data_IF_965047842003
#
_entry.id   IF_965047842003
#
_cell.length_a   1.000
_cell.length_b   1.000
_cell.length_c   1.000
_cell.angle_alpha   90.00
_cell.angle_beta   90.00
_cell.angle_gamma   90.00
#
_symmetry.space_group_name_H-M   'P 1'
#
loop_
_entity.id
_entity.type
_entity.pdbx_description
1 polymer ?
#
# COMPACT_ATOMS: atom_id res chain seq x y z
N UNK A 1 -19.81 -16.85 0.52
CA UNK A 1 -19.39 -15.32 1.12
C UNK A 1 -17.77 -15.40 1.82
N UNK A 2 -18.03 -14.41 2.66
CA UNK A 2 -16.75 -14.63 3.54
C UNK A 2 -16.59 -15.71 4.16
N UNK A 3 -17.47 -16.18 4.92
CA UNK A 3 -17.64 -17.20 5.71
C UNK A 3 -18.69 -17.90 4.78
N UNK A 4 -18.42 -19.41 5.44
CA UNK A 4 -19.38 -20.94 4.50
C UNK A 4 -20.19 -20.59 4.67
N UNK A 5 -21.29 -20.02 5.42
CA UNK A 5 -22.44 -20.25 5.69
C UNK A 5 -23.39 -19.31 5.32
N UNK A 6 -22.26 -18.22 4.57
CA UNK A 6 -23.07 -16.86 3.70
C UNK A 6 -23.12 -17.47 2.43
N UNK A 7 -24.16 -16.40 1.66
CA UNK A 7 -24.41 -16.66 -0.04
C UNK A 7 -23.59 -15.11 -0.43
N UNK A 8 -22.98 -15.26 -1.62
CA UNK A 8 -22.59 -14.32 -2.07
C UNK A 8 -22.61 -13.84 -3.36
N UNK A 9 -22.49 -12.58 -4.19
CA UNK A 9 -22.67 -12.41 -5.48
C UNK A 9 -22.03 -11.28 -5.81
N UNK A 10 -21.39 -11.43 -7.50
CA UNK A 10 -20.50 -10.15 -7.74
C UNK A 10 -21.66 -9.37 -8.53
N UNK A 11 -21.71 -8.39 -8.75
CA UNK A 11 -22.36 -7.48 -9.39
C UNK A 11 -21.24 -6.48 -10.25
N UNK A 12 -21.91 -6.44 -11.34
CA UNK A 12 -20.69 -5.48 -12.27
C UNK A 12 -19.90 -6.24 -13.50
N UNK A 13 -18.62 -5.30 -13.67
CA UNK A 13 -17.74 -5.95 -14.66
C UNK A 13 -16.52 -6.41 -14.32
N UNK A 14 -16.39 -7.21 -13.10
CA UNK A 14 -15.26 -7.61 -12.37
C UNK A 14 -14.32 -8.50 -13.81
N UNK A 15 -15.45 -9.06 -14.83
CA UNK A 15 -14.30 -9.92 -15.68
C UNK A 15 -13.65 -8.50 -17.24
N UNK A 16 -14.19 -7.43 -16.80
CA UNK A 16 -13.47 -6.57 -18.00
C UNK A 16 -12.24 -6.28 -17.24
N UNK A 17 -11.47 -6.36 -16.43
CA UNK A 17 -10.58 -5.80 -15.14
C UNK A 17 -9.76 -7.10 -15.17
N UNK A 18 -10.31 -7.94 -14.75
CA UNK A 18 -9.54 -9.42 -14.74
C UNK A 18 -10.05 -10.40 -15.39
N UNK A 19 -8.77 -11.54 -15.88
CA UNK A 19 -8.82 -12.58 -16.32
C UNK A 19 -8.36 -13.66 -15.43
N UNK A 20 -8.82 -14.52 -15.20
CA UNK A 20 -8.26 -16.00 -14.97
C UNK A 20 -7.83 -17.06 -15.91
N UNK A 21 -6.98 -17.05 -15.83
CA UNK A 21 -5.89 -17.94 -16.73
C UNK A 21 -5.19 -19.31 -15.74
N UNK A 22 -5.78 -19.52 -14.39
CA UNK A 22 -5.15 -20.75 -14.13
C UNK A 22 -6.09 -20.65 -12.60
N UNK A 23 -6.20 -21.90 -12.23
CA UNK A 23 -6.36 -22.52 -10.63
C UNK A 23 -7.96 -22.30 -10.19
N UNK A 24 -7.84 -22.72 -8.96
CA UNK A 24 -9.44 -22.58 -8.16
C UNK A 24 -10.02 -21.45 -8.41
N UNK A 25 -11.62 -21.82 -8.24
CA UNK A 25 -12.36 -20.48 -8.46
C UNK A 25 -11.91 -19.22 -7.43
N UNK A 26 -12.41 -18.32 -7.71
CA UNK A 26 -12.30 -16.84 -6.65
C UNK A 26 -13.13 -17.08 -5.78
N UNK A 27 -13.11 -16.88 -4.25
CA UNK A 27 -14.02 -17.04 -3.52
C UNK A 27 -13.97 -15.27 -3.02
N UNK A 28 -14.91 -14.88 -2.52
CA UNK A 28 -15.18 -13.55 -1.89
C UNK A 28 -13.75 -12.79 -1.42
N UNK A 29 -13.03 -13.36 -0.42
CA UNK A 29 -11.68 -12.83 -0.05
C UNK A 29 -11.21 -12.80 -1.29
N UNK A 30 -11.03 -13.71 -1.76
CA UNK A 30 -10.03 -13.12 -3.25
C UNK A 30 -10.08 -12.00 -3.95
N UNK A 31 -11.65 -11.90 -4.52
CA UNK A 31 -11.90 -10.77 -5.23
C UNK A 31 -11.69 -9.44 -4.19
N UNK A 32 -12.10 -9.29 -3.31
CA UNK A 32 -11.51 -7.95 -1.93
C UNK A 32 -10.42 -8.10 -2.35
N UNK A 33 -9.55 -8.80 -2.21
CA UNK A 33 -7.79 -8.76 -1.98
C UNK A 33 -6.96 -8.59 -3.30
N UNK A 34 -7.55 -9.13 -4.34
CA UNK A 34 -6.98 -9.10 -5.58
C UNK A 34 -7.66 -7.45 -6.17
N UNK A 35 -9.06 -6.62 -5.83
CA UNK A 35 -9.33 -5.27 -5.87
C UNK A 35 -8.16 -4.18 -4.71
N UNK A 36 -7.90 -4.89 -3.91
CA UNK A 36 -7.24 -3.98 -2.85
C UNK A 36 -5.40 -3.94 -3.66
N UNK A 37 -5.41 -4.94 -4.13
CA UNK A 37 -3.58 -5.11 -4.23
C UNK A 37 -3.87 -4.45 -5.84
N UNK A 38 -4.94 -4.13 -6.73
CA UNK A 38 -4.97 -3.52 -7.83
C UNK A 38 -4.56 -2.02 -7.80
N UNK A 39 -5.46 -1.53 -6.45
CA UNK A 39 -5.72 -0.24 -6.19
C UNK A 39 -4.29 0.13 -5.59
N UNK A 40 -3.85 -0.65 -4.96
CA UNK A 40 -2.55 -0.37 -4.30
C UNK A 40 -1.30 -0.45 -5.71
N UNK A 41 -0.83 -1.10 -6.88
CA UNK A 41 -0.20 -1.39 -7.64
C UNK A 41 -0.28 -0.41 -8.63
N UNK A 42 -1.61 0.47 -8.65
CA UNK A 42 -1.27 2.07 -9.68
C UNK A 42 -0.97 3.11 -9.32
N UNK A 43 -0.59 3.03 -8.01
CA UNK A 43 0.12 4.14 -7.56
C UNK A 43 1.36 4.13 -7.87
N UNK A 44 1.95 3.37 -8.93
CA UNK A 44 3.44 3.04 -9.00
C UNK A 44 3.45 2.97 -10.68
N UNK A 45 4.34 4.22 -11.27
CA UNK A 45 4.50 3.98 -12.89
C UNK A 45 6.14 3.04 -12.36
N UNK A 46 6.75 3.34 -11.62
CA UNK A 46 7.76 1.96 -12.08
C UNK A 46 7.64 0.74 -12.14
N UNK A 47 8.60 -0.50 -12.10
CA UNK A 47 8.41 -1.53 -12.19
C UNK A 47 8.16 -2.26 -10.47
N UNK A 48 7.14 -2.11 -10.28
CA UNK A 48 6.62 -2.94 -8.62
C UNK A 48 6.12 -4.14 -8.81
N UNK A 49 6.31 -4.31 -7.46
CA UNK A 49 5.98 -5.80 -6.96
C UNK A 49 4.86 -4.91 -5.42
N UNK A 50 3.77 -5.50 -5.15
CA UNK A 50 3.17 -5.79 -4.15
C UNK A 50 2.91 -7.48 -3.37
N UNK A 51 2.59 -7.33 -2.17
CA UNK A 51 2.50 -8.62 -2.18
C UNK A 51 1.19 -8.29 -0.32
N UNK A 52 0.20 -8.59 -0.85
CA UNK A 52 -0.91 -8.10 0.22
C UNK A 52 -1.41 -9.53 0.78
N UNK A 53 -2.10 -9.41 2.28
CA UNK A 53 -3.08 -10.29 2.88
C UNK A 53 -4.02 -9.58 3.63
N UNK A 54 -5.35 -9.81 3.63
CA UNK A 54 -6.51 -9.13 4.06
C UNK A 54 -6.48 -7.86 3.50
N UNK A 55 -6.38 -7.32 2.50
CA UNK A 55 -6.60 -6.35 2.06
C UNK A 55 -5.51 -5.73 2.08
N UNK A 56 -4.29 -5.72 3.42
CA UNK A 56 -3.44 -5.00 4.09
C UNK A 56 -1.66 -5.44 3.26
N UNK A 57 -1.07 -4.30 2.46
CA UNK A 57 0.07 -4.66 2.08
C UNK A 57 0.95 -5.64 3.69
N UNK A 58 1.97 -6.60 3.03
CA UNK A 58 2.78 -7.30 3.81
C UNK A 58 4.47 -6.38 3.13
N UNK A 59 4.24 -6.09 1.56
CA UNK A 59 5.75 -5.35 1.37
C UNK A 59 5.37 -4.92 0.23
N UNK A 60 6.39 -3.66 -0.38
CA UNK A 60 5.98 -3.32 -1.39
C UNK A 60 7.67 -2.96 -1.66
N UNK A 61 7.94 -3.06 -3.55
CA UNK A 61 9.45 -3.21 -3.52
C UNK A 61 9.50 -2.62 -5.49
N UNK A 62 9.54 -1.43 -5.67
CA UNK A 62 10.27 -0.69 -7.19
C UNK A 62 11.55 -1.12 -7.05
N UNK A 63 11.92 -1.78 -8.40
CA UNK A 63 13.71 -1.69 -9.42
C UNK A 63 13.37 -2.04 -10.53
N UNK A 64 13.98 -1.69 -11.59
CA UNK A 64 14.24 -1.74 -12.60
C UNK A 64 13.85 -3.19 -12.75
N UNK A 65 14.57 -4.11 -12.44
CA UNK A 65 14.72 -5.46 -12.37
C UNK A 65 13.74 -6.27 -11.58
N UNK A 66 12.44 -6.37 -11.61
CA UNK A 66 11.00 -7.18 -11.24
C UNK A 66 11.62 -8.14 -10.21
N UNK A 67 12.52 -9.12 -10.39
CA UNK A 67 12.93 -10.24 -9.74
C UNK A 67 13.35 -9.69 -8.13
N UNK A 68 14.33 -8.12 -8.77
CA UNK A 68 15.05 -6.97 -7.26
C UNK A 68 13.97 -6.36 -6.69
N UNK A 69 12.78 -5.94 -7.38
CA UNK A 69 11.44 -5.45 -6.30
C UNK A 69 10.73 -6.74 -5.92
N UNK A 70 10.65 -7.77 -6.46
CA UNK A 70 10.48 -8.83 -5.52
C UNK A 70 11.03 -8.95 -4.13
N UNK A 71 12.74 -9.39 -4.23
CA UNK A 71 13.27 -9.29 -3.25
C UNK A 71 12.84 -8.39 -1.94
N UNK A 72 12.56 -6.82 -2.70
CA UNK A 72 12.54 -5.80 -2.02
C UNK A 72 11.69 -6.05 -0.87
N UNK A 73 10.35 -6.44 -1.92
CA UNK A 73 8.46 -6.27 -1.51
C UNK A 73 8.76 -7.73 -0.48
N UNK A 74 9.22 -8.71 -0.26
CA UNK A 74 9.23 -10.10 0.27
C UNK A 74 10.23 -9.37 1.58
N UNK A 75 11.35 -8.54 1.32
CA UNK A 75 12.30 -8.58 2.19
C UNK A 75 11.40 -7.91 3.95
N UNK A 76 10.17 -7.28 3.57
CA UNK A 76 9.32 -5.86 4.46
C UNK A 76 9.15 -7.44 5.81
N UNK A 77 8.19 -8.60 5.07
CA UNK A 77 7.56 -9.75 6.02
C UNK A 77 7.80 -10.63 5.37
N UNK A 78 8.37 -11.77 5.81
CA UNK A 78 8.90 -12.82 5.22
C UNK A 78 7.79 -14.20 5.93
N UNK A 79 6.99 -13.92 7.06
CA UNK A 79 6.09 -14.54 7.67
C UNK A 79 4.66 -14.54 7.02
N UNK A 80 3.96 -13.81 7.02
CA UNK A 80 2.81 -13.01 6.19
C UNK A 80 2.62 -12.95 5.07
N UNK A 81 3.31 -12.99 4.06
CA UNK A 81 3.31 -13.40 2.15
C UNK A 81 2.36 -14.87 2.09
N UNK A 82 2.66 -15.69 3.40
CA UNK A 82 2.34 -17.24 2.97
C UNK A 82 0.53 -17.38 3.10
N UNK A 83 0.43 -17.44 1.36
CA UNK A 83 -1.25 -17.70 1.44
C UNK A 83 -1.67 -16.43 0.79
N UNK A 84 -0.73 -15.45 0.67
CA UNK A 84 -1.30 -14.56 0.10
C UNK A 84 -1.35 -13.52 -1.48
N UNK A 85 -1.54 -12.73 -1.99
CA UNK A 85 -2.28 -12.14 -3.05
C UNK A 85 -0.99 -11.36 -3.41
N UNK A 86 0.32 -11.58 -4.47
CA UNK A 86 1.50 -10.91 -5.41
C UNK A 86 0.51 -10.42 -6.26
N UNK A 87 0.86 -9.04 -6.48
CA UNK A 87 0.85 -8.50 -7.72
C UNK A 87 1.66 -7.48 -8.24
N UNK A 88 1.86 -7.61 -9.75
CA UNK A 88 2.96 -6.53 -10.52
C UNK A 88 2.27 -5.85 -11.21
N UNK A 89 3.35 -4.78 -11.87
CA UNK A 89 2.60 -3.69 -12.91
C UNK A 89 3.38 -4.03 -13.65
N UNK A 90 4.20 -4.82 -14.27
CA UNK A 90 5.03 -5.07 -15.79
C UNK A 90 4.97 -7.07 -16.06
N UNK A 91 5.20 -7.31 -17.09
CA UNK A 91 5.39 -8.63 -17.74
C UNK A 91 5.74 -9.50 -16.35
N UNK A 92 5.25 -10.54 -15.81
CA UNK A 92 6.11 -11.60 -15.20
C UNK A 92 6.75 -12.69 -16.07
N UNK A 93 8.32 -12.57 -15.48
CA UNK A 93 8.94 -13.72 -16.11
C UNK A 93 9.22 -14.59 -15.74
N UNK A 94 10.05 -15.37 -16.26
CA UNK A 94 10.34 -16.66 -15.71
C UNK A 94 11.48 -16.72 -14.29
N UNK A 95 12.57 -15.64 -14.17
CA UNK A 95 13.44 -15.49 -13.15
C UNK A 95 12.15 -14.83 -11.74
N UNK A 96 11.47 -14.24 -11.86
CA UNK A 96 10.45 -13.70 -10.91
C UNK A 96 9.51 -15.25 -10.66
N UNK A 97 8.92 -15.87 -11.76
CA UNK A 97 8.05 -16.69 -11.57
C UNK A 97 9.27 -17.87 -10.45
N UNK A 98 10.08 -18.19 -10.46
CA UNK A 98 11.02 -19.07 -9.59
C UNK A 98 10.92 -18.33 -8.38
N UNK A 99 11.61 -17.15 -8.07
CA UNK A 99 11.92 -17.00 -6.90
C UNK A 99 10.27 -16.62 -5.90
N UNK A 100 9.55 -16.42 -6.91
CA UNK A 100 7.84 -16.12 -6.13
C UNK A 100 7.17 -17.56 -6.10
N UNK A 101 7.76 -19.03 -6.81
CA UNK A 101 7.32 -19.97 -6.35
C UNK A 101 7.93 -20.81 -4.82
N UNK A 102 9.06 -20.25 -4.51
CA UNK A 102 9.30 -20.99 -3.43
C UNK A 102 8.67 -20.52 -2.35
N UNK A 103 7.52 -19.96 -1.95
CA UNK A 103 6.54 -19.78 -0.69
C UNK A 103 5.12 -20.31 -1.63
N UNK A 104 4.38 -20.29 -0.76
CA UNK A 104 3.04 -20.84 -0.95
C UNK A 104 2.24 -19.20 -0.63
N UNK A 105 1.49 -19.47 -2.54
CA UNK A 105 0.98 -17.93 -3.08
C UNK A 105 -0.90 -18.53 -3.23
N UNK A 106 -1.67 -17.60 -2.64
CA UNK A 106 -3.25 -17.96 -3.23
C UNK A 106 -3.31 -17.37 -4.78
N UNK A 107 -2.81 -16.27 -4.79
CA UNK A 107 -3.23 -15.75 -5.91
C UNK A 107 -1.76 -14.80 -6.40
N UNK A 108 -1.79 -14.84 -7.93
CA UNK A 108 -0.86 -13.93 -8.66
C UNK A 108 -1.44 -13.35 -9.50
N UNK A 109 -0.94 -12.19 -9.54
CA UNK A 109 -1.75 -10.68 -10.92
C UNK A 109 -0.62 -10.51 -11.46
N UNK A 110 -0.72 -10.15 -13.01
CA UNK A 110 0.34 -9.32 -13.82
C UNK A 110 -0.30 -9.30 -15.04
N UNK A 111 0.01 -8.19 -15.39
CA UNK A 111 -0.43 -7.57 -16.63
C UNK A 111 -0.07 -8.74 -17.80
N UNK A 112 0.51 -9.44 -17.87
CA UNK A 112 1.10 -10.87 -19.33
C UNK A 112 2.01 -11.18 -17.62
N UNK A 113 2.25 -12.68 -18.42
CA UNK A 113 3.14 -13.81 -18.36
C UNK A 113 3.73 -14.11 -18.91
N UNK A 114 5.05 -14.40 -19.52
CA UNK A 114 5.75 -15.05 -20.30
C UNK A 114 5.76 -16.63 -20.37
N UNK A 115 5.46 -17.17 -21.11
CA UNK A 115 5.20 -18.52 -21.43
C UNK A 115 5.44 -19.59 -20.44
N UNK A 116 6.78 -19.35 -20.47
CA UNK A 116 7.81 -20.38 -19.34
C UNK A 116 7.53 -20.46 -18.08
N UNK A 117 7.77 -18.71 -17.67
CA UNK A 117 6.99 -18.57 -16.46
C UNK A 117 5.26 -19.29 -16.19
N UNK A 118 4.66 -18.72 -17.24
CA UNK A 118 3.11 -19.28 -16.67
C UNK A 118 3.24 -20.95 -16.65
N UNK A 119 3.94 -21.73 -17.70
CA UNK A 119 4.05 -22.92 -17.56
C UNK A 119 4.22 -23.36 -16.56
N UNK A 120 5.68 -22.91 -15.32
CA UNK A 120 6.11 -23.24 -14.30
C UNK A 120 4.90 -22.67 -12.58
N UNK A 121 4.36 -21.92 -13.19
CA UNK A 121 3.47 -21.43 -12.05
C UNK A 121 2.09 -22.47 -12.66
N UNK A 122 1.51 -22.66 -13.34
CA UNK A 122 0.29 -23.80 -13.70
C UNK A 122 0.87 -25.31 -12.72
N UNK A 123 1.41 -25.54 -12.26
CA UNK A 123 2.30 -26.92 -12.10
C UNK A 123 1.73 -26.96 -10.73
N UNK A 124 1.12 -25.58 -10.09
CA UNK A 124 0.47 -25.56 -8.73
C UNK A 124 -0.99 -25.57 -9.11
N UNK A 125 -1.26 -26.72 -9.05
CA UNK A 125 -3.37 -26.81 -9.37
C UNK A 125 -3.93 -25.46 -8.67
N UNK A 126 -3.77 -25.27 -7.54
CA UNK A 126 -4.39 -24.58 -6.66
C UNK A 126 -4.29 -22.99 -6.42
N UNK A 127 -3.30 -22.65 -7.35
CA UNK A 127 -2.40 -21.08 -7.57
C UNK A 127 -3.62 -20.37 -8.69
N UNK A 128 -4.19 -19.20 -8.21
CA UNK A 128 -4.48 -18.64 -9.03
C UNK A 128 -3.61 -17.52 -9.65
N UNK A 129 -3.88 -17.71 -11.04
CA UNK A 129 -2.94 -17.16 -11.56
C UNK A 129 -4.40 -15.61 -12.68
N UNK A 130 -3.54 -14.79 -12.16
CA UNK A 130 -4.74 -13.65 -13.09
C UNK A 130 -4.20 -12.65 -13.93
N UNK A 131 -4.61 -12.41 -14.97
CA UNK A 131 -4.22 -11.32 -16.00
C UNK A 131 -5.12 -10.00 -15.48
N UNK A 132 -4.28 -8.78 -15.52
CA UNK A 132 -5.04 -7.39 -14.88
C UNK A 132 -5.00 -7.10 -16.71
N UNK A 133 -5.94 -6.59 -17.06
CA UNK A 133 -6.51 -5.78 -17.98
C UNK A 133 -6.22 -4.76 -17.75
N UNK A 134 -5.88 -3.81 -19.16
CA UNK A 134 -5.98 -2.26 -19.04
C UNK A 134 -7.62 -1.96 -19.35
N UNK A 135 -7.93 -1.10 -18.74
CA UNK A 135 -9.11 -0.43 -18.41
C UNK A 135 -9.71 0.18 -19.64
N UNK A 136 -10.43 -0.30 -20.27
CA UNK A 136 -10.74 -0.38 -22.12
C UNK A 136 -11.43 1.74 -21.50
N UNK A 137 -10.49 2.14 -21.79
CA UNK A 137 -10.65 3.25 -21.70
C UNK A 137 -10.88 4.50 -20.22
N UNK A 138 -10.39 5.35 -20.32
CA UNK A 138 -10.15 6.62 -19.09
C UNK A 138 -11.90 6.89 -19.03
N UNK A 139 -12.42 6.33 -18.01
CA UNK A 139 -14.18 6.55 -17.89
C UNK A 139 -13.91 8.08 -16.88
N UNK A 140 -14.75 9.04 -17.68
CA UNK A 140 -14.77 10.46 -17.23
C UNK A 140 -15.57 10.23 -15.79
N UNK A 141 -15.60 9.41 -15.30
CA UNK A 141 -16.86 9.34 -14.08
C UNK A 141 -15.99 8.61 -12.86
N UNK A 142 -15.79 9.48 -12.23
CA UNK A 142 -14.66 9.19 -10.68
C UNK A 142 -15.66 7.74 -10.38
N UNK A 143 -14.81 6.75 -10.26
CA UNK A 143 -15.01 5.43 -9.29
C UNK A 143 -15.68 6.18 -8.04
N UNK A 144 -16.08 5.01 -7.47
CA UNK A 144 -17.00 5.21 -6.13
C UNK A 144 -16.64 3.88 -5.37
N UNK A 145 -16.58 4.70 -4.09
CA UNK A 145 -16.77 3.17 -3.44
C UNK A 145 -17.72 3.52 -2.16
N UNK A 146 -18.16 2.26 -2.12
CA UNK A 146 -19.33 1.64 -1.92
C UNK A 146 -19.58 1.00 -0.67
N UNK A 147 -20.28 1.42 0.64
CA UNK A 147 -20.19 0.77 1.76
C UNK A 147 -21.44 0.62 2.41
N UNK A 148 -22.12 -0.96 2.98
CA UNK A 148 -23.22 -0.98 3.69
C UNK A 148 -22.72 -0.31 5.00
N UNK A 149 -23.77 0.58 5.10
CA UNK A 149 -23.98 0.80 6.95
C UNK A 149 -25.84 0.39 6.75
N UNK A 150 -26.22 0.62 8.30
CA UNK A 150 -27.36 0.19 8.99
C UNK A 150 -28.45 1.12 8.32
N UNK A 151 -29.20 0.47 7.05
CA UNK A 151 -30.31 1.12 6.56
C UNK A 151 -30.11 2.01 5.52
N UNK A 152 -28.55 1.56 4.73
CA UNK A 152 -28.49 2.42 3.55
C UNK A 152 -26.68 1.92 2.94
N UNK A 153 -26.55 2.61 1.81
CA UNK A 153 -25.35 2.56 1.39
C UNK A 153 -24.66 4.16 1.74
N UNK A 154 -23.63 3.71 2.23
CA UNK A 154 -22.19 5.19 2.05
C UNK A 154 -21.96 5.38 1.02
N UNK A 155 -22.10 6.22 0.03
CA UNK A 155 -20.83 6.40 -1.02
C UNK A 155 -20.29 7.83 -1.10
N UNK A 156 -18.93 7.69 -1.42
CA UNK A 156 -17.69 8.28 -1.81
C UNK A 156 -17.12 8.46 -3.16
N UNK A 157 -16.28 9.34 -3.38
CA UNK A 157 -15.54 9.02 -4.33
C UNK A 157 -13.74 8.67 -4.37
N UNK A 158 -13.38 7.38 -4.89
CA UNK A 158 -12.73 6.72 -4.95
C UNK A 158 -11.67 8.08 -4.43
N UNK A 159 -10.58 7.61 -3.38
CA UNK A 159 -9.06 8.89 -3.50
C UNK A 159 -8.28 8.26 -4.38
N UNK A 160 -8.49 8.91 -5.49
CA UNK A 160 -7.64 8.91 -7.03
C UNK A 160 -6.71 10.37 -6.81
N UNK A 161 -6.27 11.04 -5.84
CA UNK A 161 -5.68 12.27 -5.45
C UNK A 161 -3.95 11.76 -5.90
N UNK A 162 -3.25 12.13 -7.21
CA UNK A 162 -1.77 12.13 -7.48
C UNK A 162 -1.14 12.93 -6.55
N UNK A 163 -0.15 12.60 -5.93
CA UNK A 163 0.72 13.23 -5.19
C UNK A 163 1.42 14.65 -6.09
N UNK A 164 1.52 14.66 -7.29
CA UNK A 164 1.41 15.74 -8.04
C UNK A 164 0.61 16.94 -8.01
N UNK A 165 -0.62 16.57 -7.75
CA UNK A 165 -1.78 17.34 -7.69
C UNK A 165 -2.05 18.46 -6.17
N UNK A 166 -0.96 17.52 -5.36
CA UNK A 166 -1.00 18.05 -3.86
C UNK A 166 -0.44 18.81 -3.20
N UNK A 167 -1.09 19.75 -2.80
CA UNK A 167 -0.39 21.24 -2.06
C UNK A 167 0.67 20.80 -1.02
N UNK A 168 1.84 20.27 -0.56
CA UNK A 168 3.00 20.21 -0.04
C UNK A 168 3.79 21.16 1.05
N UNK A 169 3.70 20.89 2.34
CA UNK A 169 3.79 21.86 3.20
C UNK A 169 5.24 21.54 3.81
N UNK A 170 6.81 22.14 3.70
CA UNK A 170 7.76 22.19 5.16
C UNK A 170 7.22 22.09 6.24
N UNK A 171 6.83 21.98 7.04
CA UNK A 171 7.07 21.88 8.56
C UNK A 171 7.95 22.22 9.91
N UNK A 172 8.93 21.47 9.05
CA UNK A 172 10.14 21.25 9.61
C UNK A 172 11.01 22.59 9.88
N UNK A 173 12.00 22.63 10.82
CA UNK A 173 13.28 23.55 10.46
C UNK A 173 14.20 22.92 9.45
N UNK A 174 14.14 21.99 9.28
CA UNK A 174 15.15 21.82 7.84
C UNK A 174 14.02 21.11 6.94
N UNK A 175 14.79 21.30 5.88
CA UNK A 175 13.77 20.53 4.69
C UNK A 175 14.64 19.29 4.02
N UNK A 176 13.08 18.44 3.58
CA UNK A 176 13.85 17.31 3.38
C UNK A 176 15.13 16.86 2.27
N UNK A 177 15.60 16.19 2.56
CA UNK A 177 17.21 15.47 1.05
C UNK A 177 16.29 14.90 0.27
N UNK A 178 16.63 15.09 -1.11
CA UNK A 178 15.98 14.49 -2.36
C UNK A 178 15.60 12.61 -1.86
N UNK A 179 16.58 11.82 -1.33
CA UNK A 179 16.23 10.83 -0.40
C UNK A 179 15.29 10.65 0.45
N UNK A 180 15.14 11.56 1.14
CA UNK A 180 13.94 11.50 2.41
C UNK A 180 12.64 11.77 1.35
N UNK A 181 12.57 12.71 0.54
CA UNK A 181 11.25 12.98 -0.12
C UNK A 181 11.06 12.29 -0.83
N UNK A 182 12.11 10.95 -1.47
CA UNK A 182 11.63 9.81 -2.17
C UNK A 182 11.35 8.66 -1.70
N UNK A 183 11.41 8.08 -0.07
CA UNK A 183 10.84 7.68 0.61
C UNK A 183 9.72 7.61 1.36
N UNK A 184 9.54 9.36 1.65
CA UNK A 184 8.27 10.04 2.02
C UNK A 184 6.93 9.75 1.14
N UNK A 185 7.70 9.86 -0.03
CA UNK A 185 6.50 9.77 -0.94
C UNK A 185 6.47 8.04 -1.75
N UNK A 186 7.33 7.23 -1.53
CA UNK A 186 6.86 5.99 -1.52
C UNK A 186 6.33 5.28 -0.31
N UNK A 187 6.13 6.10 0.97
CA UNK A 187 5.43 5.38 2.05
C UNK A 187 4.18 5.97 2.11
N UNK A 188 4.09 7.11 1.21
CA UNK A 188 2.90 7.59 1.09
C UNK A 188 1.88 7.22 0.33
N UNK A 189 2.31 6.51 -0.98
CA UNK A 189 1.36 5.71 -1.96
C UNK A 189 1.06 4.50 -1.05
N UNK A 190 1.56 3.99 -0.39
CA UNK A 190 1.29 2.79 0.12
C UNK A 190 0.56 2.67 1.61
N UNK A 191 0.99 3.65 2.54
CA UNK A 191 -0.01 4.17 3.39
C UNK A 191 -1.10 4.51 3.30
N UNK A 192 -2.18 4.81 1.90
CA UNK A 192 -2.89 5.23 1.56
C UNK A 192 -4.22 4.04 1.58
N UNK A 193 -3.49 2.92 1.08
CA UNK A 193 -3.77 1.63 1.05
C UNK A 193 -3.45 0.58 2.37
N UNK A 194 -2.83 1.23 3.56
CA UNK A 194 -3.19 0.54 4.55
C UNK A 194 -4.37 0.50 5.94
N UNK A 195 -4.47 -0.36 6.16
CA UNK A 195 -6.43 -0.28 7.12
C UNK A 195 -5.90 1.18 8.28
N UNK A 196 -6.64 2.08 8.67
CA UNK A 196 -6.27 2.91 9.78
C UNK A 196 -6.22 2.43 10.84
N UNK A 197 -5.67 2.62 11.94
CA UNK A 197 -4.60 4.19 12.27
C UNK A 197 -3.22 2.95 11.50
N UNK A 198 -2.71 3.28 10.79
CA UNK A 198 -1.59 2.81 9.56
C UNK A 198 -0.21 3.95 9.74
N UNK A 199 0.86 3.07 10.18
CA UNK A 199 2.21 3.42 9.84
C UNK A 199 3.04 2.81 8.98
N UNK A 200 3.68 3.26 7.76
CA UNK A 200 4.55 2.46 7.11
C UNK A 200 6.29 3.28 7.17
N UNK A 201 6.96 2.64 7.49
CA UNK A 201 8.04 3.30 7.14
C UNK A 201 8.94 2.68 5.97
N UNK A 202 9.20 3.08 5.28
CA UNK A 202 9.94 3.69 3.87
C UNK A 202 10.99 3.79 3.75
N UNK A 203 11.93 3.41 2.92
CA UNK A 203 12.75 3.53 1.62
C UNK A 203 12.44 4.24 0.49
N UNK A 204 13.91 4.68 -0.45
CA UNK A 204 13.04 5.31 -1.77
C UNK A 204 12.53 4.30 -2.39
N UNK A 205 12.81 3.08 -2.41
CA UNK A 205 12.31 2.21 -3.13
C UNK A 205 11.56 0.72 -2.92
N UNK A 206 11.56 0.64 -1.43
CA UNK A 206 10.55 -0.22 -1.00
C UNK A 206 9.80 0.04 0.45
N UNK A 207 8.78 -0.92 0.94
CA UNK A 207 8.94 -0.73 2.51
C UNK A 207 9.62 -1.08 3.41
N UNK A 208 9.74 -0.87 4.65
CA UNK A 208 10.85 -1.42 5.58
C UNK A 208 9.92 -2.07 6.85
N UNK A 209 8.93 -1.33 6.98
CA UNK A 209 8.15 -1.88 8.23
C UNK A 209 6.86 -1.58 7.84
N UNK A 210 5.09 -2.14 8.44
CA UNK A 210 3.87 -1.70 8.37
C UNK A 210 3.67 -2.10 9.24
N UNK A 211 2.95 -1.24 10.08
CA UNK A 211 1.93 -1.46 11.01
C UNK A 211 0.16 -1.00 10.91
N UNK A 212 -0.63 -1.95 10.62
CA UNK A 212 -2.04 -2.03 9.91
C UNK A 212 -3.13 -1.96 11.33
N UNK A 213 -4.49 -0.85 10.98
CA UNK A 213 -5.58 -1.49 11.72
C UNK A 213 -5.05 -1.15 12.96
N UNK A 214 -4.74 -0.52 13.70
CA UNK A 214 -5.07 -0.43 15.25
C UNK A 214 -5.47 1.00 15.56
N UNK A 215 -5.92 0.92 17.17
CA UNK A 215 -6.88 1.81 17.91
C UNK A 215 -5.94 2.94 17.59
N UNK A 216 -5.09 2.22 18.33
CA UNK A 216 -3.78 3.38 18.54
C UNK A 216 -2.62 3.72 17.11
N UNK A 217 -2.37 4.82 17.18
CA UNK A 217 -1.67 5.06 15.79
C UNK A 217 0.37 4.77 16.38
N UNK A 218 0.40 5.19 18.01
CA UNK A 218 1.01 4.95 18.58
C UNK A 218 1.86 2.95 18.25
N UNK A 219 1.03 2.03 18.69
CA UNK A 219 0.49 0.73 18.08
C UNK A 219 1.15 0.37 17.22
N UNK A 220 0.17 0.97 15.75
CA UNK A 220 0.74 0.66 14.68
C UNK A 220 2.23 1.08 14.29
N UNK A 221 2.43 2.44 14.83
CA UNK A 221 4.14 2.42 15.12
C UNK A 221 4.80 1.60 15.62
N UNK A 222 4.62 0.70 16.87
CA UNK A 222 5.73 -0.16 17.38
C UNK A 222 5.52 -1.25 16.69
N UNK A 223 4.32 -1.54 15.94
CA UNK A 223 3.91 -2.82 15.26
C UNK A 223 5.17 -2.99 13.87
N UNK A 224 4.78 -2.08 13.56
CA UNK A 224 5.75 -1.53 12.10
C UNK A 224 7.69 -1.71 12.37
N UNK A 225 7.70 -1.26 13.39
CA UNK A 225 9.46 -1.54 14.02
C UNK A 225 9.69 -2.64 14.36
N UNK A 226 8.53 -3.28 15.29
CA UNK A 226 8.68 -4.89 15.41
C UNK A 226 9.04 -5.77 14.17
N UNK A 227 8.34 -5.47 13.31
CA UNK A 227 8.53 -6.07 11.74
C UNK A 227 9.05 -5.87 11.39
N UNK A 228 10.45 -4.78 11.19
CA UNK A 228 11.05 -4.09 10.51
C UNK A 228 12.40 -4.99 11.27
N UNK A 229 12.40 -5.04 12.79
CA UNK A 229 13.09 -5.75 13.14
C UNK A 229 13.15 -7.63 12.99
N UNK A 230 12.11 -7.89 13.30
CA UNK A 230 12.08 -9.37 12.74
C UNK A 230 12.72 -9.76 11.22
N UNK A 231 11.85 -8.81 10.22
CA UNK A 231 12.91 -9.20 8.98
C UNK A 231 14.44 -8.84 8.80
N UNK A 232 15.00 -7.99 10.29
CA UNK A 232 16.35 -8.01 9.93
C UNK A 232 16.39 -6.83 9.33
N UNK A 233 15.61 -5.36 9.05
CA UNK A 233 15.76 -4.55 8.11
C UNK A 233 16.13 -3.63 9.29
N UNK A 234 16.86 -2.56 8.61
CA UNK A 234 17.33 -1.23 9.28
C UNK A 234 16.55 -0.18 9.06
N UNK A 235 15.84 0.34 9.96
CA UNK A 235 14.82 1.87 10.16
C UNK A 235 15.56 3.34 10.02
N UNK A 236 17.11 3.04 10.08
CA UNK A 236 17.78 4.37 9.91
C UNK A 236 17.77 5.08 8.52
N UNK A 237 17.56 5.99 8.78
CA UNK A 237 17.00 7.41 7.76
C UNK A 237 16.06 6.83 6.65
N UNK A 238 15.63 5.87 7.02
CA UNK A 238 13.88 5.99 6.65
C UNK A 238 13.22 6.90 6.60
N UNK A 239 11.88 7.16 5.96
CA UNK A 239 10.83 7.48 6.24
C UNK A 239 9.63 6.98 6.85
N UNK A 240 8.72 7.97 7.56
CA UNK A 240 7.84 7.24 8.08
C UNK A 240 6.52 8.10 7.57
N UNK A 241 5.63 7.06 6.94
CA UNK A 241 4.11 8.03 6.54
C UNK A 241 2.98 7.38 7.40
N UNK A 242 2.13 8.47 7.70
CA UNK A 242 0.95 8.03 8.61
C UNK A 242 -0.34 8.55 7.64
N UNK A 243 -1.58 7.60 7.71
CA UNK A 243 -2.71 7.48 7.26
C UNK A 243 -3.28 8.87 7.28
N UNK A 244 -3.33 9.37 8.34
CA UNK A 244 -3.53 11.09 9.68
C UNK A 244 -2.44 11.31 10.40
N UNK A 245 -2.31 12.84 10.62
CA UNK A 245 -2.14 13.59 11.38
C UNK A 245 -1.91 12.74 13.02
N UNK A 246 -0.31 12.85 13.04
CA UNK A 246 -0.02 12.60 14.48
C UNK A 246 -0.56 13.75 15.36
N UNK A 247 -1.41 13.08 16.64
CA UNK A 247 -2.26 14.37 16.90
C UNK A 247 -1.44 14.37 18.38
N UNK A 248 -0.30 13.88 18.63
CA UNK A 248 0.63 14.06 20.10
C UNK A 248 2.31 14.29 19.49
N UNK A 249 3.29 14.95 20.02
CA UNK A 249 4.69 14.54 19.29
C UNK A 249 5.07 13.10 19.59
N UNK A 250 4.78 12.62 20.33
CA UNK A 250 5.04 11.24 20.92
C UNK A 250 5.47 10.07 19.71
N UNK A 251 4.01 9.97 19.07
CA UNK A 251 4.30 9.33 17.70
C UNK A 251 5.50 9.39 16.69
N UNK A 252 6.00 10.61 16.71
CA UNK A 252 7.12 10.98 15.66
C UNK A 252 8.40 10.96 16.35
N UNK A 253 8.14 11.31 18.25
CA UNK A 253 10.13 10.78 18.68
C UNK A 253 9.59 9.81 18.54
N UNK A 254 8.75 8.42 18.81
CA UNK A 254 9.19 7.40 18.43
C UNK A 254 9.41 7.11 17.40
N UNK A 255 9.16 7.69 16.62
CA UNK A 255 9.28 7.06 15.50
C UNK A 255 11.15 7.36 14.90
N UNK A 256 11.33 8.69 15.51
CA UNK A 256 13.25 9.18 15.09
C UNK A 256 13.50 8.08 16.02
N UNK A 257 13.35 7.62 17.38
CA UNK A 257 14.30 6.77 18.18
C UNK A 257 14.45 5.68 17.26
N UNK A 258 13.21 5.46 16.70
CA UNK A 258 13.50 3.94 15.33
C UNK A 258 14.69 4.24 14.39
N UNK A 259 14.52 5.10 14.05
CA UNK A 259 15.82 5.76 13.11
C UNK A 259 15.34 6.34 12.00
N UNK A 260 13.69 6.58 11.55
CA UNK A 260 13.60 7.44 10.67
C UNK A 260 14.32 9.03 10.72
N UNK A 261 14.54 9.55 9.92
CA UNK A 261 14.92 10.92 9.31
C UNK A 261 14.30 12.26 8.80
N UNK A 262 13.12 11.58 8.24
CA UNK A 262 11.54 11.99 7.87
C UNK A 262 10.38 11.74 8.22
N UNK A 263 8.94 12.35 8.10
CA UNK A 263 7.90 11.92 8.06
C UNK A 263 6.65 12.66 7.15
N UNK A 264 5.72 12.09 7.13
CA UNK A 264 4.73 12.15 6.25
C UNK A 264 3.83 12.24 6.48
N UNK A 265 2.21 12.93 6.16
CA UNK A 265 1.35 12.82 7.57
C UNK A 265 0.00 13.99 6.53
N UNK A 266 -1.43 13.25 6.35
CA UNK A 266 -1.93 14.55 6.05
C UNK A 266 -2.27 15.32 6.80
N UNK A 267 -2.57 16.99 6.37
CA UNK A 267 -2.91 18.18 6.98
C UNK A 267 -3.73 17.67 7.87
N UNK A 268 -3.80 18.86 9.31
CA UNK A 268 -5.05 18.75 10.32
C UNK A 268 -5.50 20.07 9.75
N UNK A 269 -7.10 19.95 9.89
CA UNK A 269 -8.12 20.79 9.71
C UNK A 269 -7.39 21.80 10.55
N UNK A 270 -7.33 23.02 10.34
CA UNK A 270 -7.17 24.25 10.90
C UNK A 270 -6.76 24.34 12.32
N UNK A 271 -6.21 23.59 12.76
CA UNK A 271 -5.44 23.79 13.92
C UNK A 271 -4.04 23.05 13.92
N UNK A 272 -3.05 23.43 12.69
CA UNK A 272 -2.05 22.62 12.41
C UNK A 272 -0.66 23.59 13.62
N UNK A 273 -0.76 24.43 14.19
CA UNK A 273 0.09 24.71 14.69
C UNK A 273 0.65 24.26 16.01
N UNK A 274 0.66 23.29 16.40
CA UNK A 274 1.10 22.37 17.55
C UNK A 274 2.05 20.85 17.66
N UNK A 275 2.19 20.72 16.49
CA UNK A 275 2.55 19.94 15.63
C UNK A 275 3.94 20.03 15.52
N UNK A 276 5.01 20.70 16.58
CA UNK A 276 6.65 21.37 15.81
C UNK A 276 6.98 19.84 16.59
N UNK A 277 8.57 19.33 15.71
CA UNK A 277 9.15 18.55 15.99
C UNK A 277 10.25 18.83 17.30
N UNK A 278 10.07 18.12 18.14
CA UNK A 278 10.49 18.10 19.67
C UNK A 278 11.92 19.19 19.48
N UNK A 279 12.41 20.01 20.44
CA UNK A 279 13.43 20.75 20.62
C UNK A 279 14.95 20.67 20.46
N UNK A 280 15.00 19.23 20.93
CA UNK A 280 16.36 19.14 21.12
C UNK A 280 16.08 17.18 20.56
N UNK A 281 16.23 16.66 19.85
CA UNK A 281 17.63 15.41 19.57
C UNK A 281 16.73 14.68 18.08
N UNK A 282 18.06 15.35 17.00
CA UNK A 282 17.83 15.02 15.56
C UNK A 282 17.28 15.22 14.83
N UNK A 283 18.09 15.96 13.73
CA UNK A 283 17.50 16.88 12.40
C UNK A 283 16.35 15.99 11.90
N UNK A 284 15.55 15.85 12.32
CA UNK A 284 14.35 15.31 11.09
C UNK A 284 13.50 16.17 10.05
N UNK A 285 13.38 15.82 9.30
CA UNK A 285 12.47 16.89 8.40
C UNK A 285 11.26 15.98 8.23
N UNK A 286 10.17 16.76 8.35
CA UNK A 286 8.74 16.41 7.90
C UNK A 286 8.08 17.23 7.03
N UNK A 287 7.63 16.79 5.66
CA UNK A 287 6.85 17.57 4.70
C UNK A 287 5.93 16.26 4.41
N UNK A 288 4.69 16.46 3.38
CA UNK A 288 3.94 17.31 2.79
C UNK A 288 2.59 17.17 3.84
N UNK A 289 1.69 18.14 4.39
CA UNK A 289 0.16 18.17 4.66
C UNK A 289 -0.70 17.97 3.21
N UNK A 290 -1.87 16.90 3.31
CA UNK A 290 -3.02 17.41 2.18
C UNK A 290 -3.93 18.15 2.64
N UNK A 291 -4.31 18.90 2.48
CA UNK A 291 -5.58 19.69 2.61
C UNK A 291 -6.69 19.10 2.01
N UNK A 292 -8.44 18.57 2.79
CA UNK A 292 -9.03 18.64 2.00
C UNK A 292 -9.97 19.43 1.10
N UNK A 293 -10.55 19.15 0.09
CA UNK A 293 -11.21 20.07 -0.52
C UNK A 293 -12.24 20.64 0.01
N UNK A 294 -12.25 22.17 -0.21
CA UNK A 294 -13.33 22.64 -0.06
C UNK A 294 -14.79 22.19 0.75
N UNK A 295 -15.62 22.06 1.44
CA UNK A 295 -16.79 21.74 1.26
C UNK A 295 -17.55 22.25 0.14
N UNK A 296 -18.39 21.75 -1.30
CA UNK A 296 -19.21 22.12 -1.85
C UNK A 296 -20.27 23.32 -1.36
N UNK A 297 -20.13 24.91 -1.54
CA UNK A 297 -20.87 26.32 -0.93
C UNK A 297 -22.46 25.72 -1.07
N UNK A 298 -23.06 25.71 -0.38
CA UNK A 298 -24.26 25.84 -0.03
C UNK A 298 -25.20 26.91 -1.28
N UNK A 299 -25.58 25.93 -1.83
CA UNK A 299 -26.14 27.03 -3.42
C UNK A 299 -27.76 27.21 -2.52
N UNK A 300 -28.13 28.96 -2.83
CA UNK A 300 -29.39 29.23 -2.60
C UNK A 300 -30.42 28.37 -3.15
#
# INVERSE_FOLDING_TARGET
>A
GENPHQTASIYGNFGEHFEKLHGKDLSFNNIIDITAAADLIEEFAEPTIAILKHTNPCGVGSDPDLREAWMKAFATDKQAPFGGIIICNRALDLPVAKAISEIFSGVIIAPEFASDARALLQKKKNLRLMRALAPALPNDKPELDVRSVRGGLLVQQKDAAELEGLETKVVSKRPPTRQEMAAMLFGWRVVKHVKSNAIVYAGADRTLGIGAGQMSRVDASRIAVWKAQEAGLSLQGSAVASDAFFPFPDGLVAAAEAGAAAAVQPARPARAEHVIAPPHHRNGATAPTRSPPSPPGDAP
#
